data_IF_063178846602
#
_entry.id   IF_063178846602
#
_cell.length_a   1.000
_cell.length_b   1.000
_cell.length_c   1.000
_cell.angle_alpha   90.00
_cell.angle_beta   90.00
_cell.angle_gamma   90.00
#
_symmetry.space_group_name_H-M   'P 1'
#
loop_
_entity.id
_entity.type
_entity.pdbx_description
1 polymer ?
#
# COMPACT_ATOMS: atom_id res chain seq x y z
N UNK A 1 -3.98 9.72 -23.25
CA UNK A 1 -4.71 9.53 -22.01
C UNK A 1 -4.05 8.63 -21.15
N UNK A 2 -3.54 9.35 -20.19
CA UNK A 2 -2.53 9.00 -18.56
C UNK A 2 -4.41 8.62 -17.73
N UNK A 3 -4.08 7.08 -17.12
CA UNK A 3 -5.41 6.92 -16.64
C UNK A 3 -4.84 8.11 -14.77
N UNK A 4 -5.97 9.01 -14.82
CA UNK A 4 -6.50 9.76 -13.72
C UNK A 4 -6.50 9.06 -12.71
N UNK A 5 -5.15 8.47 -11.62
CA UNK A 5 -6.00 8.81 -10.10
C UNK A 5 -5.43 7.29 -9.86
N UNK A 6 -4.67 6.40 -10.29
CA UNK A 6 -3.79 5.23 -10.04
C UNK A 6 -2.48 5.17 -10.45
N UNK A 7 -2.01 5.54 -9.04
CA UNK A 7 -0.34 5.12 -8.81
C UNK A 7 -0.13 3.64 -8.51
N UNK A 8 0.92 3.55 -9.50
CA UNK A 8 1.63 2.14 -9.36
C UNK A 8 2.64 2.45 -8.60
N UNK A 9 3.01 1.83 -7.37
CA UNK A 9 4.17 1.76 -6.46
C UNK A 9 4.68 0.26 -6.16
N UNK A 10 5.66 0.31 -6.22
CA UNK A 10 6.70 -0.65 -6.12
C UNK A 10 7.19 -0.76 -4.69
N UNK A 11 6.85 -1.59 -3.56
CA UNK A 11 7.64 -1.88 -2.36
C UNK A 11 7.91 -3.02 -2.07
N UNK A 12 9.26 -3.13 -2.02
CA UNK A 12 9.41 -4.09 -1.15
C UNK A 12 9.61 -5.47 -2.44
N UNK A 13 9.72 -5.40 -3.97
CA UNK A 13 9.49 -5.66 -4.80
C UNK A 13 8.02 -6.53 -4.86
N UNK A 14 6.94 -5.78 -4.88
CA UNK A 14 5.77 -5.41 -4.88
C UNK A 14 5.23 -4.61 -5.25
N UNK A 15 4.50 -4.70 -6.77
CA UNK A 15 3.34 -4.10 -7.57
C UNK A 15 2.56 -3.47 -6.93
N UNK A 16 2.55 -2.31 -5.62
CA UNK A 16 1.13 -1.96 -4.90
C UNK A 16 0.32 -0.90 -6.35
N UNK A 17 -0.97 -1.11 -6.45
CA UNK A 17 -1.69 -0.48 -7.13
C UNK A 17 -2.44 0.68 -5.89
N UNK A 18 -2.40 1.91 -6.26
CA UNK A 18 -2.90 2.79 -5.19
C UNK A 18 -3.69 4.34 -5.60
N UNK A 19 -4.70 4.00 -5.57
CA UNK A 19 -5.96 4.84 -5.75
C UNK A 19 -5.96 5.49 -4.67
N UNK A 20 -5.59 6.84 -4.62
CA UNK A 20 -5.58 8.08 -3.66
C UNK A 20 -4.73 7.52 -2.68
N UNK A 21 -5.33 7.12 -1.42
CA UNK A 21 -4.54 6.54 -0.08
C UNK A 21 -4.91 5.14 -0.10
N UNK A 22 -5.85 4.34 -0.68
CA UNK A 22 -6.01 2.89 -0.83
C UNK A 22 -4.38 2.31 -1.91
N UNK A 23 -4.19 1.18 -1.23
CA UNK A 23 -3.18 0.47 -1.41
C UNK A 23 -3.62 -1.04 -1.50
N UNK A 24 -3.38 -1.13 -3.04
CA UNK A 24 -4.05 -2.65 -3.60
C UNK A 24 -2.71 -3.81 -4.09
N UNK A 25 -2.36 -4.86 -3.30
CA UNK A 25 -1.10 -5.50 -3.82
C UNK A 25 -1.69 -6.77 -3.80
N UNK A 26 -1.75 -7.64 -5.74
CA UNK A 26 -2.43 -9.01 -5.82
C UNK A 26 -1.13 -10.35 -4.71
N UNK A 27 -0.03 -9.60 -3.96
CA UNK A 27 0.78 -10.56 -2.92
C UNK A 27 1.35 -9.44 -1.74
N UNK A 28 0.82 -10.43 -1.18
CA UNK A 28 1.26 -9.97 0.52
C UNK A 28 2.72 -10.58 0.27
N UNK A 29 3.95 -9.82 1.41
CA UNK A 29 4.80 -10.47 1.58
C UNK A 29 4.88 -10.56 3.35
N UNK A 30 5.65 -10.85 3.78
CA UNK A 30 5.69 -11.12 5.14
C UNK A 30 6.56 -9.85 6.22
N UNK A 31 6.93 -8.95 5.51
CA UNK A 31 7.54 -7.69 5.97
C UNK A 31 6.31 -6.55 5.43
N UNK A 32 4.98 -6.63 5.50
CA UNK A 32 4.15 -5.47 5.40
C UNK A 32 4.75 -4.28 5.64
N UNK A 33 5.17 -4.10 6.91
CA UNK A 33 4.94 -2.56 8.10
C UNK A 33 6.28 -1.69 7.24
N UNK A 34 7.59 -2.90 6.80
CA UNK A 34 8.58 -2.07 5.83
C UNK A 34 8.10 -1.77 4.88
N UNK A 35 6.92 -2.38 4.32
CA UNK A 35 6.15 -2.29 2.86
C UNK A 35 5.43 -1.12 2.64
N UNK A 36 5.04 -0.99 3.90
CA UNK A 36 3.96 0.20 3.83
C UNK A 36 4.27 1.15 4.51
N UNK A 37 5.61 1.26 5.30
CA UNK A 37 6.42 2.76 5.45
C UNK A 37 6.99 3.15 4.00
N UNK A 38 7.61 2.25 3.48
CA UNK A 38 7.97 2.90 1.61
C UNK A 38 6.52 3.74 0.81
N UNK A 39 6.19 2.60 1.00
CA UNK A 39 4.70 3.43 0.13
C UNK A 39 3.68 4.44 0.96
N UNK A 40 4.16 4.75 1.74
CA UNK A 40 3.59 6.20 2.49
C UNK A 40 4.53 6.77 2.46
N UNK A 41 5.62 7.09 1.94
CA UNK A 41 6.52 8.03 1.34
C UNK A 41 6.22 8.72 0.05
N UNK A 42 5.79 7.70 -0.86
CA UNK A 42 5.65 7.66 -2.29
C UNK A 42 3.95 8.18 -2.56
N UNK A 43 3.11 7.80 -2.19
CA UNK A 43 1.52 8.10 -1.81
C UNK A 43 0.95 8.50 -1.16
N UNK A 44 1.33 9.02 0.10
CA UNK A 44 1.13 9.66 2.11
C UNK A 44 0.54 8.58 2.75
N UNK A 45 -0.04 9.63 3.27
CA UNK A 45 -0.84 8.64 4.46
C UNK A 45 -1.66 7.53 3.94
N UNK A 46 -1.72 6.32 4.34
CA UNK A 46 -1.93 4.91 3.13
C UNK A 46 -3.44 4.54 4.28
N UNK A 47 -4.99 5.06 3.77
CA UNK A 47 -5.92 5.05 4.61
C UNK A 47 -6.71 3.35 4.70
N UNK A 48 -6.17 2.84 3.52
CA UNK A 48 -5.95 1.30 3.55
C UNK A 48 -5.70 0.84 2.56
N UNK A 49 -4.89 -0.64 2.84
CA UNK A 49 -4.11 -1.40 2.03
C UNK A 49 -4.71 -2.80 1.99
N UNK A 50 -4.23 -3.70 1.20
CA UNK A 50 -4.97 -4.58 0.45
C UNK A 50 -3.85 -5.44 0.14
N UNK A 51 -3.26 -6.71 0.79
CA UNK A 51 -2.42 -7.38 0.13
C UNK A 51 -2.81 -8.93 0.19
N UNK A 52 -2.68 -9.53 -1.05
CA UNK A 52 -2.53 -11.18 -1.35
C UNK A 52 -4.04 -11.69 -0.89
N UNK A 53 -5.26 -10.37 -1.29
CA UNK A 53 -6.45 -10.57 -0.96
C UNK A 53 -6.87 -10.47 0.63
N UNK A 54 -5.98 -10.01 1.41
CA UNK A 54 -6.28 -9.95 2.80
C UNK A 54 -6.26 -8.61 3.25
N UNK A 55 -7.51 -8.04 3.67
CA UNK A 55 -7.21 -6.23 3.85
C UNK A 55 -6.96 -6.18 5.43
N UNK A 56 -5.79 -5.33 5.62
CA UNK A 56 -4.96 -5.05 6.32
C UNK A 56 -5.80 -4.22 7.41
N UNK A 57 -5.86 -4.72 9.01
CA UNK A 57 -6.89 -4.02 9.92
C UNK A 57 -5.86 -2.62 10.10
N UNK A 58 -6.99 -1.81 10.54
CA UNK A 58 -6.63 -0.56 10.84
C UNK A 58 -5.24 -0.43 11.76
N UNK A 59 -5.17 -1.29 12.79
CA UNK A 59 -4.14 -2.10 14.29
C UNK A 59 -2.73 -1.77 13.34
N UNK A 60 -2.73 -2.32 11.61
CA UNK A 60 -1.75 -2.59 11.38
C UNK A 60 -0.96 -1.45 10.38
N UNK A 61 -2.13 -0.64 10.03
CA UNK A 61 -2.21 0.79 9.27
C UNK A 61 -2.19 2.08 9.70
N UNK A 62 -2.01 2.01 11.23
CA UNK A 62 -1.76 3.11 12.35
C UNK A 62 -0.15 2.56 12.50
N UNK A 63 0.44 1.57 12.74
CA UNK A 63 1.86 1.00 13.50
C UNK A 63 2.70 1.31 11.39
N UNK A 64 1.79 1.70 10.56
CA UNK A 64 2.66 1.72 8.87
C UNK A 64 2.74 3.50 9.03
N UNK A 65 1.49 4.18 9.33
CA UNK A 65 1.53 5.17 9.18
C UNK A 65 2.03 6.21 10.50
N UNK A 66 2.47 5.67 11.58
CA UNK A 66 3.07 6.05 12.52
C UNK A 66 4.66 6.25 12.43
#
# INVERSE_FOLDING_TARGET
MEPAGKSEAIAGGVLFRCERNICIAPRSRDRTLRVCSELRREVGTIVSFSAGGGLLPDAQLARCNG
#
